data_IF_893286571209
#
_entry.id   IF_893286571209
#
_cell.length_a   1.000
_cell.length_b   1.000
_cell.length_c   1.000
_cell.angle_alpha   90.00
_cell.angle_beta   90.00
_cell.angle_gamma   90.00
#
_symmetry.space_group_name_H-M   'P 1'
#
loop_
_entity.id
_entity.type
_entity.pdbx_description
1 polymer ?
#
# COMPACT_ATOMS: atom_id res chain seq x y z
N UNK A 1 6.98 12.06 -29.63
CA UNK A 1 7.23 11.75 -28.33
C UNK A 1 7.79 10.09 -29.11
N UNK A 2 8.85 9.09 -28.02
CA UNK A 2 9.23 7.97 -28.82
C UNK A 2 7.88 7.43 -27.76
N UNK A 3 8.35 6.01 -28.11
CA UNK A 3 7.22 4.56 -27.59
C UNK A 3 7.11 4.96 -26.39
N UNK A 4 8.67 4.90 -25.72
CA UNK A 4 9.65 4.51 -24.41
C UNK A 4 8.87 5.77 -23.50
N UNK A 5 8.99 6.89 -23.93
CA UNK A 5 8.24 8.15 -23.40
C UNK A 5 6.89 7.96 -22.96
N UNK A 6 6.48 7.49 -23.59
CA UNK A 6 4.50 7.19 -23.88
C UNK A 6 4.53 6.52 -22.72
N UNK A 7 5.26 5.61 -22.41
CA UNK A 7 4.90 4.33 -21.62
C UNK A 7 5.03 5.23 -20.13
N UNK A 8 6.33 5.28 -19.82
CA UNK A 8 6.90 6.12 -18.86
C UNK A 8 5.50 7.27 -18.46
N UNK A 9 5.34 8.22 -19.08
CA UNK A 9 4.18 9.26 -18.82
C UNK A 9 2.83 8.47 -18.80
N UNK A 10 2.44 7.12 -19.09
CA UNK A 10 1.65 6.30 -18.51
C UNK A 10 1.82 5.96 -17.45
N UNK A 11 2.46 5.40 -16.83
CA UNK A 11 3.86 4.52 -16.18
C UNK A 11 2.98 5.63 -14.77
N UNK A 12 3.54 6.71 -14.67
CA UNK A 12 3.66 8.20 -13.92
C UNK A 12 2.67 8.29 -13.10
N UNK A 13 1.64 8.65 -14.74
CA UNK A 13 0.43 8.89 -14.38
C UNK A 13 -0.47 7.69 -13.51
N UNK A 14 -0.30 6.48 -13.80
CA UNK A 14 -1.10 5.64 -13.08
C UNK A 14 -0.32 5.64 -11.59
N UNK A 15 0.61 5.94 -11.64
CA UNK A 15 1.20 5.92 -10.09
C UNK A 15 0.68 7.51 -9.36
N UNK A 16 0.67 8.32 -9.65
CA UNK A 16 0.10 9.26 -9.48
C UNK A 16 -1.67 9.43 -9.19
N UNK A 17 -2.35 8.32 -9.80
CA UNK A 17 -3.58 8.58 -10.00
C UNK A 17 -3.98 7.54 -8.50
N UNK A 18 -2.99 6.29 -8.50
CA UNK A 18 -3.21 5.22 -7.59
C UNK A 18 -3.23 6.01 -5.68
N UNK A 19 -2.41 6.48 -5.90
CA UNK A 19 -2.69 7.74 -4.66
C UNK A 19 -3.20 8.66 -4.17
N UNK A 20 -3.58 9.24 -5.61
CA UNK A 20 -4.86 9.89 -5.24
C UNK A 20 -6.08 9.17 -4.93
N UNK A 21 -6.32 7.98 -5.13
CA UNK A 21 -6.94 6.83 -4.41
C UNK A 21 -7.27 6.78 -3.46
N UNK A 22 -5.84 6.07 -3.18
CA UNK A 22 -5.46 5.84 -1.82
C UNK A 22 -5.71 6.88 -0.67
N UNK A 23 -5.21 8.81 -1.14
CA UNK A 23 -5.71 9.55 0.03
C UNK A 23 -7.37 9.57 -0.04
N UNK A 24 -7.73 9.59 -0.85
CA UNK A 24 -9.43 9.71 -1.64
C UNK A 24 -10.49 8.80 -0.38
N UNK A 25 -9.76 7.48 -0.61
CA UNK A 25 -10.23 6.49 0.48
C UNK A 25 -10.05 6.66 1.56
N UNK A 26 -8.86 6.67 2.08
CA UNK A 26 -8.33 7.37 3.46
C UNK A 26 -8.88 7.95 4.42
N UNK A 27 -9.24 9.67 3.11
CA UNK A 27 -10.30 10.68 3.76
C UNK A 27 -11.71 10.12 3.95
N UNK A 28 -11.88 9.26 2.76
CA UNK A 28 -13.60 8.62 2.89
C UNK A 28 -13.56 7.87 4.73
N UNK A 29 -12.89 7.01 4.54
CA UNK A 29 -12.62 6.19 6.07
C UNK A 29 -12.61 6.92 6.99
N UNK A 30 -11.73 7.87 7.25
CA UNK A 30 -11.52 9.00 8.32
C UNK A 30 -13.13 9.26 8.99
N UNK A 31 -14.29 9.52 8.14
CA UNK A 31 -14.95 10.53 8.06
C UNK A 31 -16.48 9.42 8.83
N UNK A 32 -16.37 8.21 7.73
CA UNK A 32 -16.70 6.78 8.95
C UNK A 32 -16.75 6.78 10.24
N UNK A 33 -15.37 6.80 10.46
CA UNK A 33 -14.44 6.86 12.05
C UNK A 33 -14.82 7.87 13.11
N UNK A 34 -14.70 8.84 12.54
CA UNK A 34 -14.72 10.27 13.27
C UNK A 34 -15.39 10.11 14.32
N UNK A 35 -16.63 9.55 14.02
CA UNK A 35 -17.80 9.56 15.42
C UNK A 35 -17.07 8.57 16.74
N UNK A 36 -16.45 8.32 16.87
CA UNK A 36 -16.38 7.04 17.19
C UNK A 36 -14.82 6.87 18.18
N UNK A 37 -13.75 7.13 17.28
CA UNK A 37 -12.24 6.65 17.05
C UNK A 37 -11.57 8.19 16.50
N UNK A 38 -10.49 8.32 17.28
CA UNK A 38 -9.80 9.44 17.25
C UNK A 38 -8.91 9.75 16.06
N UNK A 39 -9.03 8.37 15.42
CA UNK A 39 -8.11 7.82 13.75
C UNK A 39 -8.62 6.70 13.34
N UNK A 40 -8.72 6.39 12.22
CA UNK A 40 -8.61 4.91 11.63
C UNK A 40 -7.85 4.11 11.98
N UNK A 41 -8.34 3.29 12.81
CA UNK A 41 -7.67 2.35 13.78
C UNK A 41 -8.03 0.59 13.61
N UNK A 42 -6.92 0.08 13.14
CA UNK A 42 -5.89 -0.03 13.85
C UNK A 42 -4.99 0.23 12.77
N UNK A 43 -5.22 0.47 11.37
CA UNK A 43 -4.57 0.13 10.24
C UNK A 43 -3.29 1.52 9.94
N UNK A 44 -3.88 2.62 10.69
CA UNK A 44 -3.30 3.66 10.62
C UNK A 44 -1.74 4.08 12.15
N UNK A 45 -1.84 3.26 13.09
CA UNK A 45 -0.72 3.35 13.86
C UNK A 45 -0.70 2.25 14.55
N UNK A 46 0.71 1.33 15.19
CA UNK A 46 0.93 0.49 16.17
C UNK A 46 0.95 1.00 17.17
N UNK A 47 0.25 2.22 17.67
CA UNK A 47 0.18 2.52 19.43
C UNK A 47 -1.47 2.00 19.78
N UNK A 48 -1.93 1.00 19.30
CA UNK A 48 -3.09 0.49 19.77
C UNK A 48 -3.24 -0.43 20.50
N UNK A 49 -3.93 -0.72 22.05
CA UNK A 49 -4.26 -2.36 22.72
C UNK A 49 -5.11 -3.05 22.44
N UNK A 50 -5.02 -4.42 22.49
CA UNK A 50 -5.79 -5.18 22.57
C UNK A 50 -7.22 -4.96 22.94
N UNK A 51 -7.21 -4.23 24.31
CA UNK A 51 -8.68 -3.64 24.63
C UNK A 51 -9.16 -3.28 23.91
N UNK A 52 -8.41 -1.97 23.04
CA UNK A 52 -9.15 -0.88 22.41
C UNK A 52 -9.60 -2.18 20.73
N UNK A 53 -8.79 -2.85 20.47
CA UNK A 53 -9.35 -3.99 19.64
C UNK A 53 -10.24 -4.90 19.95
N UNK A 54 -10.14 -4.96 20.91
CA UNK A 54 -11.62 -5.76 21.54
C UNK A 54 -12.78 -4.79 21.62
N UNK A 55 -12.87 -3.25 21.82
CA UNK A 55 -13.98 -2.57 21.79
C UNK A 55 -14.52 -2.19 20.32
N UNK A 56 -13.67 -2.59 19.51
CA UNK A 56 -13.73 -2.51 17.97
C UNK A 56 -14.78 -3.51 17.05
N UNK A 57 -14.08 -5.03 17.75
CA UNK A 57 -14.35 -6.07 17.52
C UNK A 57 -15.99 -6.33 18.19
N UNK A 58 -16.64 -5.75 19.25
CA UNK A 58 -17.34 -5.72 19.85
C UNK A 58 -18.52 -4.43 18.75
N UNK A 59 -18.16 -3.78 18.89
CA UNK A 59 -18.62 -2.42 17.71
C UNK A 59 -19.91 -2.58 16.74
N UNK A 60 -21.08 -1.76 16.88
CA UNK A 60 -21.51 -2.34 15.42
C UNK A 60 -21.32 -1.67 14.16
N UNK A 61 -19.58 -0.80 14.46
CA UNK A 61 -18.99 -0.29 13.49
C UNK A 61 -18.15 -1.08 12.56
N UNK A 62 -18.27 -2.93 13.16
CA UNK A 62 -17.45 -3.72 12.52
C UNK A 62 -17.40 -4.57 11.04
N UNK A 63 -19.28 -4.00 10.93
CA UNK A 63 -19.87 -4.62 9.64
C UNK A 63 -18.99 -3.54 8.34
N UNK A 64 -19.28 -2.11 9.25
CA UNK A 64 -18.92 -0.83 8.24
C UNK A 64 -17.55 -1.11 8.09
N UNK A 65 -17.06 -1.30 9.02
CA UNK A 65 -15.26 -1.45 8.38
C UNK A 65 -14.92 -2.57 7.53
N UNK A 66 -15.17 -4.09 8.01
CA UNK A 66 -15.10 -5.24 6.91
C UNK A 66 -16.10 -4.66 5.24
N UNK A 67 -17.21 -4.01 5.91
CA UNK A 67 -17.60 -3.54 4.11
C UNK A 67 -18.23 -2.47 4.60
N UNK A 68 -17.75 -0.98 3.57
CA UNK A 68 -17.21 -1.58 2.05
C UNK A 68 -15.53 -1.08 2.43
N UNK A 69 -15.24 -0.74 3.33
CA UNK A 69 -13.80 -0.52 3.71
C UNK A 69 -12.85 -1.33 3.41
N UNK A 70 -12.19 -2.11 4.10
CA UNK A 70 -11.80 -3.42 4.12
C UNK A 70 -12.16 -4.04 2.66
N UNK A 71 -12.88 -4.38 2.37
CA UNK A 71 -12.83 -4.90 1.25
C UNK A 71 -14.80 -4.38 0.91
N UNK A 72 -15.09 -3.87 -0.76
CA UNK A 72 -13.77 -3.90 -1.44
C UNK A 72 -12.47 -3.10 -1.80
N UNK A 73 -12.80 -2.08 -0.96
CA UNK A 73 -12.34 -0.30 -1.57
C UNK A 73 -10.56 -0.45 -1.05
N UNK A 74 -10.26 -1.09 0.16
CA UNK A 74 -8.90 -1.15 0.49
C UNK A 74 -8.00 -2.10 -0.76
N UNK A 75 -9.09 -3.35 -0.70
CA UNK A 75 -8.47 -4.23 -2.32
C UNK A 75 -8.08 -3.34 -3.18
N UNK A 76 -8.91 -2.39 -4.00
CA UNK A 76 -8.74 -1.75 -4.86
C UNK A 76 -7.89 -1.06 -4.89
N UNK A 77 -7.58 -0.22 -3.86
CA UNK A 77 -6.13 0.47 -3.47
C UNK A 77 -5.22 0.01 -3.22
N UNK A 78 -4.89 -0.93 -3.01
CA UNK A 78 -3.61 -1.77 -2.41
C UNK A 78 -3.24 -2.24 -3.96
N UNK A 79 -4.06 -2.82 -4.72
CA UNK A 79 -4.41 -3.00 -6.21
C UNK A 79 -3.38 -2.24 -6.77
N UNK A 80 -4.03 -1.33 -7.29
CA UNK A 80 -3.43 -0.19 -7.75
C UNK A 80 -2.22 0.63 -7.38
N UNK A 81 -1.75 0.84 -6.24
CA UNK A 81 -0.46 1.29 -5.48
C UNK A 81 0.21 0.29 -6.18
N UNK A 82 0.13 -1.20 -5.55
CA UNK A 82 1.24 -2.32 -6.00
C UNK A 82 1.35 -2.50 -7.18
N UNK A 83 0.69 -2.39 -8.32
CA UNK A 83 0.32 -2.79 -9.70
C UNK A 83 0.92 -1.35 -10.40
N UNK A 84 0.57 -0.30 -10.04
CA UNK A 84 1.20 0.92 -11.03
C UNK A 84 2.62 1.17 -10.19
N UNK A 85 2.95 1.05 -9.36
CA UNK A 85 4.62 1.42 -8.60
C UNK A 85 5.23 -0.08 -8.94
N UNK A 86 4.84 -1.30 -9.23
CA UNK A 86 5.46 -2.37 -9.48
C UNK A 86 5.73 -2.42 -11.38
N UNK A 87 4.53 -1.71 -11.56
CA UNK A 87 5.14 -1.52 -13.18
C UNK A 87 5.74 -0.44 -13.68
N UNK A 88 5.92 0.59 -12.89
CA UNK A 88 6.30 1.39 -13.13
C UNK A 88 7.76 1.55 -12.27
N UNK A 89 8.25 1.07 -11.65
CA UNK A 89 9.50 0.73 -10.90
C UNK A 89 10.32 -0.35 -11.77
N UNK A 90 9.72 -1.26 -12.19
CA UNK A 90 10.37 -2.57 -13.24
C UNK A 90 10.43 -2.41 -13.96
N UNK A 91 9.68 -0.86 -14.65
CA UNK A 91 10.28 -0.57 -16.43
C UNK A 91 11.29 0.59 -16.24
N UNK A 92 11.12 1.60 -15.38
CA UNK A 92 12.37 2.08 -15.03
C UNK A 92 13.89 1.65 -14.78
N UNK A 93 13.73 0.38 -13.99
CA UNK A 93 14.89 0.02 -13.80
C UNK A 93 15.53 -1.05 -14.59
N UNK A 94 14.36 -1.62 -15.38
CA UNK A 94 14.86 -2.61 -16.78
C UNK A 94 15.66 -2.09 -17.84
N UNK A 95 15.33 -0.56 -17.98
CA UNK A 95 15.93 1.06 -18.80
C UNK A 95 17.57 0.99 -17.80
N UNK A 96 17.79 0.84 -16.75
CA UNK A 96 18.90 1.12 -16.10
C UNK A 96 19.50 0.01 -15.97
N UNK A 97 19.29 -0.89 -15.29
CA UNK A 97 19.89 -2.23 -14.84
C UNK A 97 18.83 -3.40 -14.98
N UNK A 98 19.05 -4.16 -16.55
CA UNK A 98 18.11 -5.31 -16.56
C UNK A 98 17.97 -6.48 -16.03
N UNK A 99 19.37 -6.68 -15.00
CA UNK A 99 19.62 -7.75 -13.92
C UNK A 99 18.79 -7.44 -12.81
N UNK A 100 18.36 -6.51 -12.36
CA UNK A 100 17.76 -6.01 -11.27
C UNK A 100 16.07 -5.63 -11.31
N UNK A 101 15.82 -5.70 -12.71
CA UNK A 101 14.64 -5.55 -13.03
C UNK A 101 13.11 -6.11 -11.86
N UNK A 102 13.53 -7.64 -11.31
CA UNK A 102 12.65 -8.08 -10.49
C UNK A 102 12.55 -7.42 -9.04
N UNK A 103 13.38 -6.11 -8.85
CA UNK A 103 13.38 -5.60 -7.61
C UNK A 103 12.12 -4.92 -7.52
N UNK A 104 11.74 -4.20 -9.20
CA UNK A 104 10.50 -3.16 -9.45
C UNK A 104 9.35 -3.91 -8.83
N UNK A 105 9.38 -5.61 -9.01
CA UNK A 105 8.14 -6.16 -9.15
C UNK A 105 7.76 -6.71 -7.38
N UNK A 106 9.30 -6.77 -6.55
CA UNK A 106 9.33 -7.72 -5.62
C UNK A 106 8.63 -6.96 -3.88
N UNK A 107 9.23 -5.67 -4.03
CA UNK A 107 8.93 -4.57 -3.04
C UNK A 107 7.41 -4.28 -2.72
N UNK A 108 6.76 -3.77 -3.70
CA UNK A 108 5.27 -3.60 -4.26
C UNK A 108 4.62 -5.09 -3.93
N UNK A 109 5.34 -5.87 -4.26
CA UNK A 109 3.98 -7.71 -4.25
C UNK A 109 4.39 -7.66 -2.97
N UNK A 110 5.60 -7.46 -2.12
CA UNK A 110 5.60 -7.93 -0.54
C UNK A 110 4.59 -7.20 0.48
N UNK A 111 4.67 -5.21 0.11
CA UNK A 111 3.15 -4.72 0.54
C UNK A 111 2.06 -5.27 0.19
N UNK A 112 1.65 -5.66 -1.04
CA UNK A 112 0.50 -5.82 -1.33
C UNK A 112 0.09 -7.74 -0.23
N UNK A 113 0.88 -8.13 -0.64
CA UNK A 113 0.95 -9.39 0.35
C UNK A 113 0.49 -9.52 1.67
N UNK A 114 1.32 -8.67 2.57
CA UNK A 114 1.30 -8.11 3.77
C UNK A 114 -0.07 -7.18 4.14
N UNK A 115 -0.55 -6.97 3.20
CA UNK A 115 -1.28 -5.94 3.35
C UNK A 115 -2.79 -6.25 2.89
N UNK A 116 -2.83 -7.25 2.28
CA UNK A 116 -4.10 -8.57 2.04
C UNK A 116 -4.44 -9.71 3.06
N UNK A 117 -3.02 -9.96 3.96
CA UNK A 117 -2.85 -10.85 5.37
C UNK A 117 -3.28 -10.08 6.72
N UNK A 118 -2.97 -8.81 6.36
CA UNK A 118 -3.61 -7.94 7.58
C UNK A 118 -4.83 -7.64 7.27
N UNK A 119 -5.52 -7.26 5.90
CA UNK A 119 -7.02 -6.88 5.89
C UNK A 119 -8.08 -8.51 6.18
N UNK A 120 -7.41 -9.45 5.60
CA UNK A 120 -8.00 -10.64 6.02
C UNK A 120 -8.17 -11.22 7.25
N UNK A 121 -7.11 -11.02 8.15
CA UNK A 121 -7.22 -11.21 9.40
C UNK A 121 -8.14 -10.37 10.22
N UNK A 122 -7.77 -8.84 9.81
CA UNK A 122 -8.70 -7.96 10.55
C UNK A 122 -10.13 -8.22 10.53
N UNK A 123 -10.28 -8.21 8.85
CA UNK A 123 -11.76 -8.95 8.72
C UNK A 123 -12.46 -10.04 9.25
N UNK A 124 -11.49 -11.11 9.33
CA UNK A 124 -11.82 -11.94 10.33
C UNK A 124 -12.15 -11.85 11.68
N UNK A 125 -11.11 -11.35 11.95
CA UNK A 125 -11.30 -11.06 14.01
C UNK A 125 -12.85 -10.25 14.01
N UNK A 126 -13.14 -9.08 12.68
CA UNK A 126 -14.04 -8.30 13.50
C UNK A 126 -15.45 -9.19 13.06
N UNK A 127 -15.44 -9.84 11.96
CA UNK A 127 -16.73 -10.70 11.82
C UNK A 127 -16.62 -12.04 12.81
N UNK A 128 -15.79 -12.00 13.58
CA UNK A 128 -16.05 -13.00 14.72
C UNK A 128 -16.60 -12.23 15.72
N UNK A 129 -15.91 -11.18 15.83
CA UNK A 129 -16.69 -10.77 17.23
C UNK A 129 -16.59 -10.92 18.53
N UNK A 130 -14.96 -11.24 18.61
CA UNK A 130 -14.44 -12.39 19.66
C UNK A 130 -13.56 -11.36 20.58
N UNK A 131 -13.46 -10.69 21.27
CA UNK A 131 -12.32 -9.83 21.95
C UNK A 131 -11.34 -10.18 22.61
N UNK A 132 -11.39 -11.71 23.09
CA UNK A 132 -10.54 -12.48 23.31
C UNK A 132 -9.46 -12.39 22.64
N UNK A 133 -10.35 -13.28 21.36
CA UNK A 133 -9.05 -13.67 20.60
C UNK A 133 -8.68 -12.40 19.72
N UNK A 134 -9.34 -11.18 19.76
CA UNK A 134 -8.58 -9.56 19.17
C UNK A 134 -7.47 -9.69 20.12
N UNK A 135 -7.56 -9.52 21.37
CA UNK A 135 -6.70 -9.26 22.17
C UNK A 135 -5.44 -10.10 22.30
N UNK A 136 -5.54 -11.17 21.73
CA UNK A 136 -4.36 -12.61 21.56
C UNK A 136 -3.38 -12.52 20.45
N UNK A 137 -4.25 -11.81 18.79
CA UNK A 137 -3.86 -11.44 17.97
C UNK A 137 -3.16 -10.27 17.45
N UNK A 138 -3.64 -9.42 18.50
CA UNK A 138 -2.57 -8.20 18.41
C UNK A 138 -1.14 -8.12 17.64
N UNK A 139 -0.72 -8.90 18.54
CA UNK A 139 1.41 -8.89 17.84
C UNK A 139 1.39 -8.97 16.93
N UNK A 140 0.40 -9.90 16.32
CA UNK A 140 0.37 -10.62 14.88
C UNK A 140 0.40 -9.82 13.84
N UNK A 141 -0.89 -8.34 14.41
CA UNK A 141 -1.14 -7.83 13.49
C UNK A 141 -0.49 -6.55 13.48
N UNK A 142 0.38 -5.87 14.62
CA UNK A 142 1.35 -4.96 14.51
C UNK A 142 2.56 -5.77 13.89
N UNK A 143 2.74 -6.82 14.16
CA UNK A 143 4.22 -7.14 13.08
C UNK A 143 4.08 -7.04 11.55
N UNK A 144 2.60 -7.84 10.69
CA UNK A 144 2.03 -7.47 9.75
C UNK A 144 2.10 -5.94 9.50
N UNK A 145 1.65 -5.40 10.55
CA UNK A 145 1.09 -3.69 9.86
C UNK A 145 2.47 -3.05 9.53
N UNK A 146 3.82 -3.81 10.64
CA UNK A 146 4.89 -3.24 10.18
C UNK A 146 5.82 -3.68 8.87
N UNK A 147 5.96 -4.80 8.68
CA UNK A 147 6.54 -5.45 7.31
C UNK A 147 5.35 -4.45 6.04
N UNK A 148 4.35 -4.35 6.10
CA UNK A 148 3.41 -3.35 5.38
C UNK A 148 3.74 -1.92 5.01
N UNK A 149 4.13 -1.43 6.38
CA UNK A 149 4.72 -0.08 6.20
C UNK A 149 5.96 0.31 5.88
N UNK A 150 6.88 -0.74 5.81
CA UNK A 150 8.41 -0.50 5.72
C UNK A 150 8.49 -1.29 4.11
N UNK A 151 7.26 -2.04 4.28
CA UNK A 151 7.21 -2.24 2.47
C UNK A 151 6.90 -1.03 1.13
N UNK A 152 5.78 -0.92 1.94
CA UNK A 152 5.11 0.48 1.38
C UNK A 152 6.19 1.82 0.88
N UNK A 153 7.10 1.74 2.46
CA UNK A 153 8.10 2.79 2.26
C UNK A 153 9.09 2.69 1.63
N UNK A 154 9.31 1.48 1.21
CA UNK A 154 10.66 1.12 0.68
C UNK A 154 10.27 1.04 -1.36
N UNK A 155 8.41 0.43 -1.46
CA UNK A 155 8.58 0.72 -2.79
C UNK A 155 8.54 2.32 -3.61
N UNK A 156 8.12 2.84 -1.95
CA UNK A 156 7.98 4.33 -2.45
C UNK A 156 9.20 5.26 -2.97
N UNK A 157 9.96 4.56 -2.24
CA UNK A 157 11.25 5.10 -2.50
C UNK A 157 12.01 4.23 -3.70
N UNK A 158 11.91 2.70 -3.87
CA UNK A 158 12.34 2.47 -5.47
C UNK A 158 11.67 3.66 -6.44
N UNK A 159 10.48 3.38 -6.42
CA UNK A 159 9.91 4.08 -7.48
C UNK A 159 10.59 5.37 -7.52
N UNK A 160 10.73 6.01 -7.11
CA UNK A 160 11.27 7.36 -6.80
C UNK A 160 12.36 7.28 -7.07
N UNK A 161 13.44 6.48 -7.19
CA UNK A 161 14.65 6.68 -7.41
C UNK A 161 15.49 5.75 -8.52
N UNK A 162 14.34 5.30 -9.29
CA UNK A 162 14.43 4.37 -10.70
C UNK A 162 13.94 5.39 -11.58
N UNK A 163 12.65 6.34 -11.34
CA UNK A 163 12.06 7.25 -11.82
C UNK A 163 13.06 8.74 -11.79
N UNK A 164 13.96 8.79 -11.55
CA UNK A 164 14.82 9.89 -10.75
C UNK A 164 16.39 9.33 -11.77
N UNK A 165 16.60 8.40 -12.10
CA UNK A 165 17.28 7.51 -12.43
C UNK A 165 17.28 7.78 -13.90
N UNK A 166 16.14 7.02 -14.26
CA UNK A 166 15.58 7.34 -15.96
C UNK A 166 15.51 8.71 -15.74
N UNK A 167 14.97 9.42 -15.63
CA UNK A 167 15.35 10.72 -16.18
C UNK A 167 16.53 11.77 -16.64
N UNK A 168 17.59 11.13 -15.37
CA UNK A 168 18.95 11.53 -15.01
C UNK A 168 19.80 11.29 -16.72
N UNK A 169 19.51 9.51 -16.78
CA UNK A 169 19.68 9.31 -17.99
C UNK A 169 19.30 9.79 -19.15
N UNK A 170 18.08 9.52 -19.62
CA UNK A 170 17.49 10.59 -20.39
C UNK A 170 17.81 11.96 -21.04
N UNK A 171 18.40 12.56 -19.96
CA UNK A 171 18.67 14.38 -20.39
C UNK A 171 19.85 14.53 -20.09
N UNK A 172 20.75 13.33 -19.31
CA UNK A 172 22.27 13.03 -19.99
C UNK A 172 22.75 11.64 -21.17
N UNK A 173 22.30 12.45 -22.08
CA UNK A 173 23.05 11.25 -23.29
C UNK A 173 24.56 11.30 -22.97
N UNK A 174 24.68 9.64 -22.67
CA UNK A 174 26.31 9.52 -22.45
C UNK A 174 26.85 9.82 -24.40
N UNK A 175 27.64 10.33 -24.43
CA UNK A 175 27.80 10.97 -25.67
C UNK A 175 29.18 9.59 -26.03
N UNK A 176 29.18 8.35 -25.61
CA UNK A 176 29.94 7.33 -25.94
C UNK A 176 30.38 7.38 -27.54
N UNK A 177 31.05 8.38 -28.01
CA UNK A 177 31.64 7.98 -29.50
C UNK A 177 33.22 8.11 -28.18
N UNK A 178 33.70 7.05 -28.26
CA UNK A 178 34.87 6.95 -28.12
C UNK A 178 35.19 5.30 -28.65
#
# INVERSE_FOLDING_TARGET
MSHEARVTVILAALVVVAFVLFWSVGKYSDRVFAKRFRARFPEKTLSYTGAQLGELVQSDLRLKYVCPILFPLDLIVMLALAGSMGAASAHWIKQLYPSLEWLGLLLPAVYLLSDLIEDCLLAWLLLRGDPKEATQTVSMLKAITTIKFVSISAAIALTLISFAGWIFRAWLPLDTTL
#
